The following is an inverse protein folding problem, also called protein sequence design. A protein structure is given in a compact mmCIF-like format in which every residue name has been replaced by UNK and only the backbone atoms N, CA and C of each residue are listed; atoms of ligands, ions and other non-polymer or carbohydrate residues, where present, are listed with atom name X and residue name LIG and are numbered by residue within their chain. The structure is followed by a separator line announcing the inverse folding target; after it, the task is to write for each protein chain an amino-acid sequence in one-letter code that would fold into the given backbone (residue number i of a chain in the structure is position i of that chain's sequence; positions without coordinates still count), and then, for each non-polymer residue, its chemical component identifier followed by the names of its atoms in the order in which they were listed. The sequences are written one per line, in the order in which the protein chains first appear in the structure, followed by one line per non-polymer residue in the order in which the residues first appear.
data_IF_825761253573
#
_entry.id   IF_825761253573
#
_cell.length_a   1.000
_cell.length_b   1.000
_cell.length_c   1.000
_cell.angle_alpha   90.00
_cell.angle_beta   90.00
_cell.angle_gamma   90.00
#
_symmetry.space_group_name_H-M   'P 1'
#
loop_
_entity.id
_entity.type
_entity.pdbx_description
1 polymer ?
#
# COMPACT_ATOMS: atom_id res chain seq x y z
N UNK A 1 85.23 20.15 34.87
CA UNK A 1 85.18 18.82 34.28
C UNK A 1 83.65 18.08 34.63
N UNK A 2 82.59 18.06 34.12
CA UNK A 2 81.50 17.27 34.56
C UNK A 2 80.48 18.32 32.95
N UNK A 3 80.07 16.69 32.40
CA UNK A 3 79.54 16.78 30.94
C UNK A 3 78.26 16.54 31.08
N UNK A 4 76.95 17.74 30.54
CA UNK A 4 75.98 16.90 31.30
C UNK A 4 75.46 16.92 30.00
N UNK A 5 74.85 15.86 29.41
CA UNK A 5 73.96 15.30 28.79
C UNK A 5 72.76 16.00 28.78
N UNK A 6 71.99 16.51 28.08
CA UNK A 6 70.72 17.01 27.87
C UNK A 6 69.52 15.88 26.97
N UNK A 7 68.92 15.09 27.48
CA UNK A 7 68.16 13.84 26.94
C UNK A 7 67.05 15.15 26.49
N UNK A 8 66.91 15.33 24.97
CA UNK A 8 65.72 15.43 24.55
C UNK A 8 64.50 14.42 24.58
N UNK A 9 63.74 14.23 25.35
CA UNK A 9 62.14 13.64 25.20
C UNK A 9 61.54 14.29 23.82
N UNK A 10 61.61 13.56 22.57
CA UNK A 10 60.44 14.08 21.89
C UNK A 10 59.05 13.05 21.86
N UNK A 11 58.29 14.11 22.63
CA UNK A 11 57.14 13.95 23.03
C UNK A 11 56.41 13.95 21.10
N UNK A 12 55.92 13.05 20.57
CA UNK A 12 55.18 12.48 19.27
C UNK A 12 54.04 12.52 19.69
N UNK A 13 52.93 13.53 20.21
CA UNK A 13 51.60 13.46 19.66
C UNK A 13 51.21 12.87 18.62
N UNK A 14 50.52 11.56 18.88
CA UNK A 14 49.67 10.97 18.14
C UNK A 14 48.11 10.98 18.19
N UNK A 15 48.26 12.16 17.28
CA UNK A 15 46.85 12.24 17.10
C UNK A 15 46.48 11.48 16.26
N UNK A 16 45.58 10.54 17.23
CA UNK A 16 44.90 9.19 16.85
C UNK A 16 43.78 10.20 16.21
N UNK A 17 43.51 10.34 15.32
CA UNK A 17 41.94 10.69 14.55
C UNK A 17 41.11 10.04 14.95
N UNK A 18 40.04 9.70 16.38
CA UNK A 18 38.63 8.87 15.74
C UNK A 18 38.07 9.87 14.86
N UNK A 19 37.97 8.90 13.74
CA UNK A 19 36.93 9.18 12.25
C UNK A 19 36.10 8.71 13.39
N UNK A 20 34.89 9.85 13.55
CA UNK A 20 33.75 9.42 14.28
C UNK A 20 32.45 8.89 12.98
N UNK A 21 32.93 7.55 13.51
CA UNK A 21 31.42 7.37 12.30
C UNK A 21 30.47 8.03 12.38
N UNK A 22 30.61 8.83 11.42
CA UNK A 22 28.88 9.97 10.86
C UNK A 22 27.75 8.98 10.90
N UNK A 23 27.51 9.11 12.48
CA UNK A 23 25.73 8.42 12.82
C UNK A 23 24.81 8.34 11.63
N UNK A 24 24.63 7.54 11.17
CA UNK A 24 23.70 7.62 9.72
C UNK A 24 22.16 8.28 10.21
N UNK A 25 21.63 8.29 9.34
CA UNK A 25 19.97 9.52 9.91
C UNK A 25 19.21 8.26 9.81
N UNK A 26 18.55 8.70 10.97
CA UNK A 26 17.39 7.86 11.14
C UNK A 26 16.59 8.13 10.70
N UNK A 27 15.60 7.16 10.02
CA UNK A 27 14.51 7.22 9.13
C UNK A 27 13.04 6.89 9.49
N UNK A 28 12.01 7.15 10.27
CA UNK A 28 11.34 6.22 10.94
C UNK A 28 9.62 5.67 10.19
N UNK A 29 9.58 4.86 9.55
CA UNK A 29 8.78 4.16 8.83
C UNK A 29 7.34 4.08 9.62
N UNK A 30 6.40 4.00 8.85
CA UNK A 30 4.85 4.02 9.61
C UNK A 30 4.09 2.93 8.60
N UNK A 31 3.77 1.66 9.14
CA UNK A 31 2.83 1.15 8.67
C UNK A 31 1.26 0.87 9.52
N UNK A 32 0.37 0.64 8.17
CA UNK A 32 -0.86 0.60 8.80
C UNK A 32 -1.09 -1.10 9.20
N UNK A 33 -1.97 -1.98 9.58
CA UNK A 33 -2.96 -3.23 10.23
C UNK A 33 -2.96 -4.11 9.07
N UNK A 34 -2.94 -3.55 7.72
CA UNK A 34 -2.32 -5.38 6.77
C UNK A 34 -1.41 -5.00 6.66
N UNK A 35 -1.22 -6.35 5.93
CA UNK A 35 -0.41 -7.07 5.28
C UNK A 35 0.55 -6.01 4.13
N UNK A 36 -0.09 -5.35 3.16
CA UNK A 36 0.29 -4.45 1.90
C UNK A 36 1.62 -3.76 2.31
N UNK A 37 0.59 -2.95 3.57
CA UNK A 37 1.65 -1.98 4.44
C UNK A 37 2.86 -2.22 5.11
N UNK A 38 2.82 -3.33 5.52
CA UNK A 38 3.85 -3.98 6.50
C UNK A 38 4.74 -4.49 5.49
N UNK A 39 4.47 -5.04 4.25
CA UNK A 39 5.39 -5.39 3.28
C UNK A 39 6.39 -4.54 2.32
N UNK A 40 5.28 -3.09 1.97
CA UNK A 40 6.31 -1.62 1.54
C UNK A 40 6.87 -1.49 2.77
N UNK A 41 6.66 -1.33 3.81
CA UNK A 41 7.64 -0.61 4.98
C UNK A 41 8.52 -1.41 5.29
N UNK A 42 8.90 -3.02 5.42
CA UNK A 42 9.75 -3.34 4.86
C UNK A 42 10.55 -3.73 3.39
N UNK A 43 10.23 -3.57 2.70
CA UNK A 43 11.00 -3.35 1.05
C UNK A 43 11.79 -1.94 1.37
N UNK A 44 11.20 -0.83 1.95
CA UNK A 44 11.18 0.20 2.14
C UNK A 44 12.53 0.77 3.12
N UNK A 45 12.28 -0.52 4.34
CA UNK A 45 12.94 -0.51 5.19
C UNK A 45 15.00 -0.93 4.86
N UNK A 46 14.50 -1.79 4.58
CA UNK A 46 15.57 -2.50 4.21
C UNK A 46 16.43 -1.95 2.76
N UNK A 47 15.51 -1.61 1.92
CA UNK A 47 16.38 -0.65 1.18
C UNK A 47 17.04 0.61 1.30
N UNK A 48 16.32 1.38 2.28
CA UNK A 48 17.35 2.48 2.93
C UNK A 48 17.82 2.18 3.72
N UNK A 49 18.19 1.06 4.23
CA UNK A 49 19.26 0.79 5.35
C UNK A 49 20.51 0.32 4.52
N UNK A 50 20.20 -0.62 3.05
CA UNK A 50 21.15 -0.82 1.95
C UNK A 50 22.12 0.86 1.76
N UNK A 51 21.00 1.83 1.38
CA UNK A 51 21.63 3.07 1.38
C UNK A 51 22.38 3.85 2.02
N UNK A 52 22.98 3.46 3.20
CA UNK A 52 23.60 4.34 4.46
C UNK A 52 22.44 5.21 5.73
N UNK A 53 21.25 4.70 5.51
CA UNK A 53 20.11 5.01 6.57
C UNK A 53 19.88 4.32 7.76
N UNK A 54 19.76 4.68 8.96
CA UNK A 54 18.94 4.14 10.07
C UNK A 54 17.55 3.63 9.53
N UNK A 55 17.19 2.78 9.70
CA UNK A 55 15.68 3.00 10.10
C UNK A 55 15.22 1.76 10.97
N UNK A 56 13.80 3.08 11.24
CA UNK A 56 13.11 2.52 12.58
C UNK A 56 11.57 1.80 12.10
N UNK A 57 11.13 0.84 11.99
CA UNK A 57 9.46 0.33 11.59
C UNK A 57 8.50 0.69 12.33
N UNK A 58 7.61 1.16 12.36
CA UNK A 58 6.34 1.34 13.31
C UNK A 58 5.28 0.70 12.89
N UNK A 59 4.61 -1.01 12.92
CA UNK A 59 3.45 -1.19 12.54
C UNK A 59 2.07 -1.46 13.32
N UNK A 60 1.31 -1.83 12.53
CA UNK A 60 -0.01 -2.18 13.43
C UNK A 60 -0.95 -0.76 13.85
N UNK A 61 -0.50 0.26 12.72
CA UNK A 61 -1.17 1.80 13.39
C UNK A 61 -2.64 1.71 12.39
N UNK A 62 -3.97 2.12 13.01
CA UNK A 62 -4.74 2.62 12.79
C UNK A 62 -4.57 3.96 11.52
N UNK A 63 -4.98 4.19 10.43
CA UNK A 63 -4.89 5.23 9.07
C UNK A 63 -4.86 6.33 10.07
N UNK A 64 -5.93 6.71 10.70
CA UNK A 64 -6.02 7.73 11.52
C UNK A 64 -4.77 8.46 12.40
N UNK A 65 -4.52 7.69 13.56
CA UNK A 65 -3.38 7.10 14.28
C UNK A 65 -1.83 7.88 13.26
N UNK A 66 -1.36 6.84 12.34
CA UNK A 66 -0.65 6.73 11.53
C UNK A 66 -0.72 8.26 10.70
N UNK A 67 -1.60 8.49 10.43
CA UNK A 67 -1.69 10.12 9.84
C UNK A 67 -1.20 11.19 10.58
N UNK A 68 -1.62 11.37 11.87
CA UNK A 68 -1.30 11.98 12.68
C UNK A 68 0.03 11.98 13.38
N UNK A 69 0.22 10.95 13.51
CA UNK A 69 2.00 11.00 13.75
C UNK A 69 2.93 11.07 13.14
N UNK A 70 2.38 11.21 11.65
CA UNK A 70 3.24 11.60 10.28
C UNK A 70 3.39 13.31 10.41
N UNK A 71 1.76 13.76 10.78
CA UNK A 71 2.03 15.44 10.72
C UNK A 71 2.37 15.92 12.15
N UNK A 72 2.26 15.16 13.06
CA UNK A 72 3.31 16.01 13.99
C UNK A 72 4.62 15.13 14.46
N UNK A 73 5.50 14.26 13.46
CA UNK A 73 7.15 13.93 13.35
C UNK A 73 6.87 13.48 14.07
N UNK A 74 5.94 11.99 14.21
CA UNK A 74 6.40 10.77 14.92
C UNK A 74 6.86 9.71 13.99
N UNK A 75 6.59 9.95 13.13
CA UNK A 75 7.07 9.19 11.77
C UNK A 75 7.20 10.34 10.52
N UNK A 76 8.20 9.68 10.05
CA UNK A 76 9.31 10.52 9.11
C UNK A 76 8.49 10.34 7.51
N UNK A 77 8.12 8.80 7.46
CA UNK A 77 7.73 8.01 5.63
C UNK A 77 7.10 7.36 5.99
N UNK A 78 5.60 7.00 4.93
CA UNK A 78 4.90 6.20 4.92
C UNK A 78 4.13 5.94 3.75
N UNK A 79 4.02 4.65 3.44
CA UNK A 79 2.86 4.60 1.70
C UNK A 79 1.38 5.02 2.20
N UNK A 80 0.87 5.88 1.06
CA UNK A 80 -0.37 6.17 1.35
C UNK A 80 -1.26 6.15 0.32
N UNK A 81 -2.46 6.32 0.42
CA UNK A 81 -3.27 5.86 -0.73
C UNK A 81 -4.25 6.97 -1.38
N UNK A 82 -3.99 7.74 -2.63
CA UNK A 82 -4.51 8.75 -3.31
C UNK A 82 -6.05 9.26 -2.78
N UNK A 83 -6.80 7.69 -3.02
CA UNK A 83 -8.29 7.75 -2.13
C UNK A 83 -8.61 8.17 -0.98
N UNK A 84 -7.81 7.38 -0.03
CA UNK A 84 -7.65 7.52 1.39
C UNK A 84 -7.22 8.79 1.72
N UNK A 85 -6.45 9.78 1.03
CA UNK A 85 -5.75 10.96 1.24
C UNK A 85 -6.94 11.89 1.10
N UNK A 86 -7.50 11.63 -0.02
CA UNK A 86 -8.46 12.71 -0.53
C UNK A 86 -9.69 12.50 0.15
N UNK A 87 -10.73 11.68 0.78
CA UNK A 87 -11.54 11.58 1.51
C UNK A 87 -11.47 11.19 2.72
N UNK A 88 -10.23 10.82 3.52
CA UNK A 88 -10.57 10.48 4.85
C UNK A 88 -9.82 11.29 5.51
N UNK A 89 -8.57 12.40 4.64
CA UNK A 89 -7.64 13.60 5.60
C UNK A 89 -7.74 14.90 5.16
N UNK A 90 -8.46 14.77 3.70
CA UNK A 90 -8.43 15.84 2.75
C UNK A 90 -9.94 16.37 3.08
N UNK A 91 -11.02 15.99 3.03
CA UNK A 91 -12.73 16.10 3.25
C UNK A 91 -12.98 15.92 1.85
N UNK A 92 -13.07 15.32 0.99
CA UNK A 92 -12.80 15.95 -0.49
C UNK A 92 -13.92 14.69 -1.21
N UNK A 93 -14.83 14.77 -1.31
CA UNK A 93 -15.90 13.80 -1.50
C UNK A 93 -15.71 13.90 -2.92
N UNK A 94 -15.69 14.78 -3.72
CA UNK A 94 -15.45 15.23 -5.26
C UNK A 94 -14.78 14.02 -5.82
N UNK A 95 -15.39 13.73 -6.77
CA UNK A 95 -14.62 12.70 -7.86
C UNK A 95 -13.77 13.03 -8.49
N UNK A 96 -12.33 12.93 -8.81
CA UNK A 96 -11.30 13.23 -9.39
C UNK A 96 -11.30 12.82 -10.95
N UNK A 97 -11.27 13.43 -11.92
CA UNK A 97 -11.47 13.00 -13.29
C UNK A 97 -10.84 11.56 -13.75
N UNK A 98 -9.41 11.82 -12.95
CA UNK A 98 -8.42 10.56 -13.27
C UNK A 98 -7.50 10.50 -11.80
N UNK A 99 -6.55 9.12 -12.28
CA UNK A 99 -5.77 8.94 -11.47
C UNK A 99 -4.93 9.69 -10.99
N UNK A 100 -3.78 10.63 -11.91
CA UNK A 100 -3.31 11.32 -12.05
C UNK A 100 -3.95 12.75 -11.42
N UNK A 101 -4.77 13.02 -11.57
CA UNK A 101 -5.92 14.17 -11.33
C UNK A 101 -5.98 14.19 -9.75
N UNK A 102 -6.43 12.85 -9.18
CA UNK A 102 -6.27 12.59 -7.69
C UNK A 102 -4.54 13.19 -7.34
N UNK A 103 -4.06 12.26 -7.70
CA UNK A 103 -2.63 12.51 -7.46
C UNK A 103 -2.57 13.50 -6.85
N UNK A 104 -2.26 14.80 -8.26
CA UNK A 104 -2.14 16.18 -8.31
C UNK A 104 -2.89 16.73 -7.13
N UNK A 105 -3.83 16.52 -7.04
CA UNK A 105 -4.81 17.08 -5.66
C UNK A 105 -4.61 16.57 -4.60
N UNK A 106 -4.12 15.22 -4.23
CA UNK A 106 -3.70 15.13 -2.84
C UNK A 106 -2.48 15.73 -2.45
N UNK A 107 -1.63 16.26 -3.37
CA UNK A 107 -0.14 16.25 -2.99
C UNK A 107 0.15 17.75 -3.03
N UNK A 108 -0.96 18.71 -3.57
CA UNK A 108 -1.55 20.25 -3.35
C UNK A 108 -1.73 20.00 -2.11
N UNK A 109 -2.72 19.48 -1.78
CA UNK A 109 -3.57 19.63 -0.18
C UNK A 109 -2.55 19.13 0.90
N UNK A 110 -1.74 18.37 0.84
CA UNK A 110 -0.58 17.24 1.67
C UNK A 110 0.14 18.54 1.94
N UNK A 111 0.65 18.98 0.75
CA UNK A 111 2.12 19.95 0.79
C UNK A 111 1.94 20.73 2.14
N UNK A 112 0.51 21.43 1.76
CA UNK A 112 -0.01 22.59 3.11
C UNK A 112 0.34 22.06 4.30
N UNK A 113 0.06 20.64 4.97
CA UNK A 113 0.45 19.89 5.84
C UNK A 113 2.23 19.21 6.41
N UNK A 114 2.48 20.07 5.19
CA UNK A 114 4.42 19.64 5.51
C UNK A 114 4.68 18.14 5.16
N UNK A 115 3.60 17.88 4.30
CA UNK A 115 3.91 16.43 3.38
C UNK A 115 4.21 16.09 2.02
N UNK A 116 5.49 15.33 1.62
CA UNK A 116 5.34 15.48 0.27
C UNK A 116 5.18 14.32 0.05
N UNK A 117 4.26 13.98 -1.34
CA UNK A 117 4.08 12.77 -2.19
C UNK A 117 5.06 13.21 -3.01
N UNK A 118 5.94 11.98 -3.15
CA UNK A 118 7.17 11.41 -3.76
C UNK A 118 6.39 10.76 -5.39
N UNK A 119 7.41 9.67 -5.95
CA UNK A 119 6.90 9.39 -7.34
C UNK A 119 5.92 7.94 -7.16
N UNK A 120 4.66 8.04 -7.37
CA UNK A 120 3.96 6.97 -7.25
C UNK A 120 4.39 5.87 -7.95
N UNK A 121 3.50 4.90 -7.05
CA UNK A 121 3.71 3.14 -7.93
C UNK A 121 3.16 3.20 -8.63
N UNK A 122 3.09 1.85 -8.96
CA UNK A 122 1.92 1.55 -10.76
C UNK A 122 0.79 1.04 -10.05
N UNK A 123 0.43 0.69 -8.97
CA UNK A 123 -0.60 -0.07 -8.54
C UNK A 123 -1.60 0.74 -7.84
N UNK A 124 -2.92 0.16 -7.98
CA UNK A 124 -4.15 0.89 -7.06
C UNK A 124 -4.68 -0.24 -6.15
N UNK A 125 -4.79 -0.01 -4.77
CA UNK A 125 -5.50 -1.00 -3.43
C UNK A 125 -7.22 -0.46 -4.16
N UNK A 126 -7.84 -0.76 -4.83
CA UNK A 126 -8.96 -0.77 -4.40
C UNK A 126 -10.10 -1.65 -4.45
N UNK A 127 -11.16 -1.49 -4.57
CA UNK A 127 -12.11 -2.24 -4.45
C UNK A 127 -12.49 -3.05 -5.81
N UNK A 128 -12.80 -4.06 -5.83
CA UNK A 128 -13.48 -4.67 -7.00
C UNK A 128 -14.48 -6.08 -6.61
N UNK A 129 -15.57 -6.45 -7.54
CA UNK A 129 -16.00 -7.63 -7.61
C UNK A 129 -15.06 -8.68 -8.21
N UNK A 130 -15.66 -9.50 -7.25
CA UNK A 130 -14.75 -11.11 -8.09
C UNK A 130 -16.12 -12.15 -7.96
N UNK A 131 -15.26 -12.92 -8.96
CA UNK A 131 -16.33 -14.21 -9.13
C UNK A 131 -15.15 -15.68 -8.55
N UNK A 132 -15.97 -16.61 -8.32
CA UNK A 132 -15.48 -17.55 -7.84
C UNK A 132 -15.07 -18.55 -9.44
N UNK A 133 -13.98 -19.28 -9.06
CA UNK A 133 -13.63 -19.72 -10.50
C UNK A 133 -14.31 -20.92 -11.03
N UNK A 134 -15.69 -22.16 -10.60
CA UNK A 134 -16.35 -22.35 -11.08
C UNK A 134 -17.52 -21.36 -11.86
N UNK A 135 -18.12 -20.55 -11.21
CA UNK A 135 -18.94 -19.43 -11.63
C UNK A 135 -18.52 -18.57 -12.79
N UNK A 136 -17.22 -18.44 -12.66
CA UNK A 136 -16.52 -17.83 -13.56
C UNK A 136 -16.42 -18.60 -15.24
N UNK A 137 -16.72 -20.39 -14.80
CA UNK A 137 -16.68 -21.17 -16.41
C UNK A 137 -17.65 -21.46 -16.64
N UNK A 138 -19.06 -20.83 -15.83
CA UNK A 138 -20.52 -21.20 -15.90
C UNK A 138 -20.97 -20.24 -16.28
N UNK A 139 -20.09 -18.68 -16.09
CA UNK A 139 -20.93 -17.51 -16.84
C UNK A 139 -19.36 -16.76 -17.60
N UNK A 140 -19.02 -17.61 -18.63
CA UNK A 140 -17.74 -17.10 -19.19
C UNK A 140 -18.14 -15.51 -19.85
N UNK A 141 -19.06 -14.79 -20.26
CA UNK A 141 -19.55 -13.72 -20.79
C UNK A 141 -19.36 -12.66 -19.48
N UNK A 142 -19.66 -13.00 -18.44
CA UNK A 142 -19.26 -12.06 -17.44
C UNK A 142 -17.86 -11.30 -17.14
N UNK A 143 -17.32 -10.47 -17.60
CA UNK A 143 -16.64 -9.37 -17.53
C UNK A 143 -16.32 -8.59 -16.77
N UNK A 144 -17.65 -8.09 -16.66
CA UNK A 144 -17.55 -6.46 -15.91
C UNK A 144 -18.70 -6.44 -14.87
N UNK A 145 -18.33 -5.39 -14.19
CA UNK A 145 -19.56 -5.25 -13.30
C UNK A 145 -21.15 -4.94 -13.88
N UNK A 146 -21.18 -4.29 -14.97
CA UNK A 146 -22.74 -4.14 -15.80
C UNK A 146 -23.05 -5.56 -15.93
N UNK A 147 -22.13 -6.78 -16.78
CA UNK A 147 -22.65 -8.46 -16.77
C UNK A 147 -22.99 -8.80 -16.08
N UNK A 148 -22.64 -8.54 -14.85
CA UNK A 148 -22.72 -9.69 -13.88
C UNK A 148 -24.04 -9.18 -13.07
N UNK A 149 -24.75 -7.18 -13.29
CA UNK A 149 -26.23 -6.91 -13.21
C UNK A 149 -26.69 -7.33 -14.05
N UNK A 150 -26.64 -7.88 -14.91
CA UNK A 150 -27.92 -8.44 -16.21
C UNK A 150 -27.84 -9.95 -15.55
N UNK A 151 -26.71 -10.78 -15.38
CA UNK A 151 -27.13 -11.35 -14.82
C UNK A 151 -28.27 -12.06 -13.54
N UNK A 152 -27.71 -10.77 -12.62
CA UNK A 152 -28.42 -10.86 -11.15
C UNK A 152 -29.62 -10.46 -11.58
N UNK A 153 -30.68 -9.60 -12.35
CA UNK A 153 -31.30 -9.14 -12.88
C UNK A 153 -32.19 -10.47 -13.34
N UNK A 154 -31.53 -10.86 -14.37
CA UNK A 154 -32.17 -12.02 -15.15
C UNK A 154 -32.89 -13.33 -14.29
N UNK A 155 -32.22 -13.98 -13.61
CA UNK A 155 -32.12 -14.73 -12.50
C UNK A 155 -31.97 -14.60 -10.81
N UNK A 156 -33.49 -13.82 -10.64
CA UNK A 156 -33.64 -13.28 -9.52
C UNK A 156 -33.83 -14.70 -8.75
N UNK A 157 -32.93 -15.53 -8.63
CA UNK A 157 -32.34 -16.70 -7.44
C UNK A 157 -31.59 -16.03 -6.13
N UNK A 158 -32.81 -16.90 -5.10
CA UNK A 158 -32.06 -16.49 -3.75
C UNK A 158 -30.48 -17.06 -3.78
N UNK A 159 -30.08 -18.07 -4.60
CA UNK A 159 -28.52 -18.58 -5.46
C UNK A 159 -27.71 -17.43 -5.78
N UNK A 160 -28.04 -16.46 -6.32
CA UNK A 160 -27.16 -15.22 -6.37
C UNK A 160 -27.18 -14.59 -5.21
N UNK A 161 -26.19 -15.31 -4.01
CA UNK A 161 -25.84 -14.40 -2.71
C UNK A 161 -24.22 -13.17 -3.53
N UNK A 162 -24.45 -12.22 -3.35
CA UNK A 162 -22.94 -11.71 -3.25
C UNK A 162 -22.41 -11.08 -1.73
N UNK A 163 -21.24 -11.24 -1.13
CA UNK A 163 -20.40 -11.16 -0.16
C UNK A 163 -19.87 -10.27 -0.27
N UNK A 164 -20.20 -8.90 0.91
CA UNK A 164 -19.65 -7.97 1.11
C UNK A 164 -18.70 -7.81 2.68
N UNK A 165 -17.89 -7.12 2.70
CA UNK A 165 -17.28 -6.84 4.05
C UNK A 165 -18.41 -5.70 4.60
N UNK A 166 -18.43 -5.53 5.96
CA UNK A 166 -19.40 -4.82 6.54
C UNK A 166 -19.34 -3.84 6.36
N UNK A 167 -18.14 -3.20 6.64
CA UNK A 167 -17.66 -1.11 6.22
C UNK A 167 -18.11 -1.02 5.02
N UNK A 168 -17.95 -1.79 4.31
CA UNK A 168 -18.11 -0.76 2.47
C UNK A 168 -19.87 -1.30 2.45
N UNK A 169 -20.62 -2.30 3.12
CA UNK A 169 -21.96 -2.99 2.81
C UNK A 169 -23.02 -1.39 3.40
N UNK A 170 -22.16 -0.89 4.84
CA UNK A 170 -22.67 0.51 5.57
C UNK A 170 -22.34 2.00 5.46
N UNK A 171 -21.28 2.02 4.54
CA UNK A 171 -20.80 3.47 3.90
C UNK A 171 -22.12 3.99 2.84
N UNK A 172 -21.91 5.30 2.97
CA UNK A 172 -23.45 5.82 2.02
C UNK A 172 -22.14 5.98 0.49
N UNK A 173 -20.93 5.76 0.48
CA UNK A 173 -20.51 5.56 -0.60
C UNK A 173 -19.79 4.31 -0.97
N UNK A 174 -20.65 3.08 -0.56
CA UNK A 174 -20.27 1.92 -0.38
C UNK A 174 -21.57 0.72 -1.71
N UNK A 175 -22.31 0.04 -1.08
CA UNK A 175 -23.15 -0.74 -1.54
C UNK A 175 -24.13 0.10 -2.37
N UNK A 176 -24.90 1.38 -1.66
CA UNK A 176 -26.13 2.07 -2.13
C UNK A 176 -25.22 3.04 -3.27
N UNK A 177 -24.03 3.68 -3.52
CA UNK A 177 -23.88 3.89 -4.17
C UNK A 177 -23.63 3.38 -5.46
N UNK A 178 -22.85 1.83 -4.89
CA UNK A 178 -22.66 0.97 -6.22
C UNK A 178 -23.93 0.63 -6.78
N UNK A 179 -25.17 0.28 -6.26
CA UNK A 179 -26.57 -0.35 -6.27
C UNK A 179 -26.99 1.30 -7.51
N UNK A 180 -26.82 2.33 -7.59
CA UNK A 180 -26.94 3.76 -8.26
C UNK A 180 -26.04 3.50 -9.20
N UNK A 181 -25.11 3.30 -9.02
CA UNK A 181 -24.31 3.77 -10.96
C UNK A 181 -24.54 2.69 -11.31
N UNK A 182 -24.94 1.66 -11.00
CA UNK A 182 -24.98 0.17 -11.98
C UNK A 182 -26.82 0.13 -12.23
N UNK A 183 -27.50 0.61 -11.09
CA UNK A 183 -28.83 0.32 -11.53
C UNK A 183 -28.74 -0.60 -11.18
N UNK A 184 -28.41 -1.88 -9.84
CA UNK A 184 -28.56 -2.57 -9.88
C UNK A 184 -29.27 -2.57 -8.38
N UNK A 185 -30.05 -4.19 -8.14
CA UNK A 185 -30.77 -4.21 -7.20
C UNK A 185 -30.85 -5.04 -6.34
N UNK A 186 -29.82 -5.22 -5.15
CA UNK A 186 -29.73 -6.61 -4.32
C UNK A 186 -30.45 -6.69 -2.96
N UNK A 187 -31.44 -7.39 -3.07
CA UNK A 187 -32.06 -7.61 -2.55
C UNK A 187 -31.33 -8.00 -0.78
N UNK A 188 -31.87 -7.85 0.41
CA UNK A 188 -31.55 -8.12 1.75
C UNK A 188 -30.96 -9.60 1.91
N UNK A 189 -31.95 -10.37 1.11
CA UNK A 189 -31.72 -12.22 0.43
C UNK A 189 -30.39 -12.35 -0.10
N UNK A 190 -29.83 -11.66 -0.90
CA UNK A 190 -28.69 -11.74 -1.80
C UNK A 190 -27.49 -11.39 -1.38
N UNK A 191 -27.64 -10.63 -0.16
CA UNK A 191 -26.27 -9.88 0.69
C UNK A 191 -26.00 -10.79 1.67
N UNK A 192 -24.40 -11.15 1.51
CA UNK A 192 -24.01 -11.79 2.96
C UNK A 192 -22.77 -10.22 3.11
N UNK A 193 -23.61 -10.18 4.09
CA UNK A 193 -22.10 -9.51 4.92
C UNK A 193 -21.26 -10.14 6.05
N UNK A 194 -19.92 -9.75 6.07
CA UNK A 194 -18.93 -10.49 7.15
C UNK A 194 -17.77 -9.72 7.02
N UNK A 195 -16.45 -10.56 7.46
CA UNK A 195 -15.53 -9.84 7.44
C UNK A 195 -15.13 -9.60 6.23
N UNK A 196 -13.64 -9.11 5.87
CA UNK A 196 -13.38 -8.96 4.60
C UNK A 196 -12.60 -9.93 4.41
N UNK A 197 -11.83 -10.58 4.99
CA UNK A 197 -11.36 -12.02 4.77
C UNK A 197 -11.72 -13.26 4.85
N UNK A 198 -12.87 -13.23 5.20
CA UNK A 198 -14.07 -13.88 5.28
C UNK A 198 -14.85 -13.96 3.54
N UNK A 199 -14.66 -12.95 3.19
CA UNK A 199 -15.59 -13.00 1.84
C UNK A 199 -14.44 -13.70 0.72
N UNK A 200 -13.36 -14.00 1.31
CA UNK A 200 -12.22 -14.78 0.00
C UNK A 200 -12.67 -16.30 0.16
N UNK A 201 -12.97 -16.47 1.70
CA UNK A 201 -12.75 -17.80 2.08
C UNK A 201 -14.95 -18.57 1.19
N UNK A 202 -15.49 -17.49 1.77
CA UNK A 202 -17.03 -17.89 0.39
C UNK A 202 -16.50 -17.81 -0.59
N UNK A 203 -15.82 -16.80 -1.31
CA UNK A 203 -15.30 -17.00 -2.82
C UNK A 203 -14.72 -18.28 -3.17
N UNK A 204 -14.20 -18.42 -2.14
CA UNK A 204 -13.03 -19.62 -2.49
C UNK A 204 -13.71 -20.91 -2.30
N UNK A 205 -15.02 -21.04 -1.77
CA UNK A 205 -15.83 -22.61 -1.34
C UNK A 205 -17.30 -22.22 -2.36
N UNK A 206 -17.10 -21.39 -3.48
CA UNK A 206 -18.77 -21.55 -4.34
C UNK A 206 -19.98 -21.07 -3.35
N UNK A 207 -19.62 -20.56 -2.06
CA UNK A 207 -20.73 -20.45 -0.94
C UNK A 207 -21.55 -19.33 -1.32
N UNK A 208 -20.95 -18.45 -2.40
CA UNK A 208 -21.26 -17.13 -2.77
C UNK A 208 -21.36 -16.91 -4.50
N UNK A 209 -22.27 -16.43 -5.06
CA UNK A 209 -22.13 -16.04 -6.26
C UNK A 209 -21.02 -14.97 -6.67
N UNK A 210 -21.12 -13.82 -6.55
CA UNK A 210 -19.78 -13.04 -6.41
C UNK A 210 -19.19 -12.26 -5.14
N UNK A 211 -18.20 -11.23 -5.23
CA UNK A 211 -18.29 -11.12 -3.49
C UNK A 211 -17.29 -9.44 -3.56
N UNK A 212 -17.34 -8.63 -2.99
CA UNK A 212 -16.02 -7.74 -2.95
C UNK A 212 -14.76 -7.78 -2.18
N UNK A 213 -13.70 -7.88 -3.11
CA UNK A 213 -12.54 -7.23 -3.09
C UNK A 213 -11.71 -6.73 -3.32
N UNK A 214 -10.90 -6.87 -2.65
CA UNK A 214 -9.56 -5.68 -3.08
C UNK A 214 -8.39 -6.11 -4.17
N UNK A 215 -8.04 -5.80 -5.11
CA UNK A 215 -7.51 -5.74 -6.58
C UNK A 215 -6.15 -6.20 -5.97
N UNK A 216 -5.11 -5.54 -4.80
CA UNK A 216 -3.95 -5.71 -4.53
C UNK A 216 -3.77 -7.31 -3.88
N UNK A 217 -5.03 -8.02 -3.18
CA UNK A 217 -5.07 -8.99 -2.47
C UNK A 217 -4.19 -10.30 -2.82
N UNK A 218 -3.53 -10.81 -2.28
CA UNK A 218 -3.06 -11.98 -3.23
C UNK A 218 -3.50 -13.30 -3.11
N UNK A 219 -4.84 -13.16 -2.35
CA UNK A 219 -5.99 -14.67 -2.17
C UNK A 219 -6.70 -14.50 -3.15
N UNK A 220 -6.40 -13.20 -4.65
CA UNK A 220 -7.15 -13.35 -5.90
C UNK A 220 -6.32 -14.51 -6.73
N UNK A 221 -5.25 -14.73 -7.17
CA UNK A 221 -4.56 -15.66 -7.75
C UNK A 221 -4.19 -16.54 -6.97
N UNK A 222 -4.28 -17.31 -5.62
CA UNK A 222 -3.97 -18.21 -4.63
C UNK A 222 -5.20 -19.27 -4.85
N UNK A 223 -6.51 -18.12 -5.01
CA UNK A 223 -7.94 -18.89 -5.37
C UNK A 223 -8.40 -18.48 -6.90
N UNK A 224 -7.52 -18.47 -7.52
CA UNK A 224 -8.09 -17.94 -8.93
C UNK A 224 -9.67 -17.70 -8.90
N UNK A 225 -9.68 -16.34 -8.31
CA UNK A 225 -10.73 -15.10 -8.47
C UNK A 225 -10.82 -14.59 -9.95
N UNK A 226 -12.26 -14.42 -10.64
CA UNK A 226 -12.04 -13.86 -11.11
C UNK A 226 -12.47 -12.24 -11.16
N UNK A 227 -11.41 -11.30 -11.56
CA UNK A 227 -11.88 -10.03 -10.60
C UNK A 227 -12.75 -9.37 -12.22
N UNK A 228 -13.85 -8.36 -11.85
CA UNK A 228 -14.65 -8.14 -13.04
C UNK A 228 -13.89 -6.52 -13.18
N UNK A 229 -14.25 -6.40 -14.13
CA UNK A 229 -14.28 -4.46 -14.37
C UNK A 229 -15.13 -3.71 -14.45
N UNK A 230 -14.93 -2.45 -13.29
CA UNK A 230 -15.93 -1.40 -12.80
C UNK A 230 -15.85 -0.34 -14.24
N UNK A 231 -16.76 -1.07 -15.07
CA UNK A 231 -16.53 -0.50 -16.70
C UNK A 231 -17.38 1.26 -16.27
N UNK A 232 -17.63 1.28 -14.81
CA UNK A 232 -18.56 2.66 -15.02
C UNK A 232 -17.44 3.63 -14.27
N UNK A 233 -16.70 2.87 -13.59
CA UNK A 233 -15.16 3.77 -13.09
C UNK A 233 -16.51 4.12 -11.67
N UNK A 234 -17.39 3.12 -10.94
CA UNK A 234 -17.57 3.68 -9.45
C UNK A 234 -16.59 3.64 -8.48
N UNK A 235 -15.56 2.66 -8.16
CA UNK A 235 -14.77 3.01 -7.45
C UNK A 235 -13.27 3.80 -7.19
N UNK A 236 -13.15 4.22 -6.07
CA UNK A 236 -11.88 5.59 -6.76
C UNK A 236 -11.03 4.79 -6.96
N UNK A 237 -10.04 5.90 -6.97
CA UNK A 237 -8.46 5.21 -7.34
C UNK A 237 -8.04 5.53 -5.81
N UNK A 238 -6.78 4.33 -5.61
CA UNK A 238 -6.18 4.26 -4.74
C UNK A 238 -4.78 3.94 -4.91
N UNK A 239 -4.30 4.59 -5.84
CA UNK A 239 -3.11 4.35 -6.48
C UNK A 239 -2.40 4.77 -5.09
N UNK A 240 -0.81 3.89 -4.80
CA UNK A 240 -0.50 4.29 -3.78
C UNK A 240 1.08 5.05 -4.27
N UNK A 241 1.69 5.88 -3.15
CA UNK A 241 2.64 6.55 -3.08
C UNK A 241 3.77 7.01 -1.67
N UNK A 242 5.17 6.24 -1.68
CA UNK A 242 5.58 7.23 -1.01
C UNK A 242 5.60 8.68 -0.17
N UNK A 243 4.91 8.96 1.16
CA UNK A 243 4.68 9.62 1.56
C UNK A 243 5.89 10.30 2.52
N UNK A 244 6.58 11.80 2.49
CA UNK A 244 7.75 11.62 3.29
C UNK A 244 6.94 13.26 3.99
N UNK A 245 7.38 13.25 5.19
CA UNK A 245 7.63 15.05 5.71
C UNK A 245 8.63 15.66 5.18
N UNK A 246 8.27 17.28 4.79
CA UNK A 246 9.09 17.88 4.16
C UNK A 246 10.39 18.21 4.42
N UNK A 247 10.00 18.95 5.99
CA UNK A 247 11.52 18.61 6.56
C UNK A 247 12.43 17.61 6.56
N UNK A 248 11.98 16.50 6.57
CA UNK A 248 13.31 14.77 6.58
C UNK A 248 13.69 15.30 5.09
N UNK A 249 12.60 15.14 3.90
CA UNK A 249 12.76 15.46 2.42
C UNK A 249 14.12 16.65 2.16
N UNK A 250 13.69 17.53 3.07
CA UNK A 250 15.04 18.83 3.04
C UNK A 250 15.98 18.66 3.70
N UNK A 251 16.03 17.46 4.80
CA UNK A 251 17.49 17.71 5.06
C UNK A 251 17.89 16.61 4.63
N UNK A 252 17.20 15.03 3.61
CA UNK A 252 18.14 14.26 2.67
C UNK A 252 17.39 14.39 1.24
N UNK A 253 17.72 14.94 0.67
CA UNK A 253 16.83 15.21 -0.66
C UNK A 253 17.20 14.17 -1.69
N UNK A 254 18.30 13.10 -1.17
CA UNK A 254 18.45 11.75 -2.25
C UNK A 254 17.21 10.66 -1.93
N UNK A 255 16.49 10.92 -1.07
CA UNK A 255 15.06 9.96 -0.93
C UNK A 255 14.42 9.89 -1.70
N UNK A 256 14.03 11.25 -2.50
CA UNK A 256 13.60 11.02 -3.62
C UNK A 256 13.94 10.79 -4.54
N UNK A 257 15.45 10.39 -4.65
CA UNK A 257 16.22 9.88 -6.33
C UNK A 257 15.74 8.24 -5.68
N UNK A 258 16.35 7.45 -4.20
CA UNK A 258 16.04 6.26 -3.51
C UNK A 258 14.67 5.52 -4.17
N UNK A 259 13.78 6.39 -3.65
CA UNK A 259 12.25 5.84 -3.52
C UNK A 259 11.58 5.87 -5.02
N UNK A 260 12.12 6.66 -6.14
CA UNK A 260 11.07 6.77 -7.67
C UNK A 260 11.81 5.46 -8.25
N UNK A 261 12.59 4.41 -8.16
CA UNK A 261 12.91 3.45 -8.85
C UNK A 261 12.17 2.19 -7.69
N UNK A 262 12.36 2.66 -6.80
CA UNK A 262 11.51 1.34 -5.49
C UNK A 262 9.49 1.35 -5.94
N UNK A 263 9.19 2.61 -6.53
CA UNK A 263 7.91 2.97 -6.87
C UNK A 263 7.30 2.20 -8.13
N UNK A 264 8.55 2.47 -9.05
CA UNK A 264 8.45 1.88 -10.37
C UNK A 264 8.48 0.46 -10.37
N UNK A 265 9.04 -0.50 -9.66
CA UNK A 265 8.85 -1.73 -9.44
C UNK A 265 7.11 -2.54 -9.30
N UNK A 266 6.67 -1.47 -8.46
CA UNK A 266 5.27 -2.10 -7.36
C UNK A 266 4.08 -1.51 -8.76
N UNK A 267 4.16 -3.01 -9.43
CA UNK A 267 2.63 -3.11 -9.60
C UNK A 267 1.54 -4.19 -9.36
N UNK A 268 0.42 -3.31 -9.70
CA UNK A 268 -1.11 -4.46 -9.14
C UNK A 268 -0.50 -5.90 -9.12
N UNK A 269 0.23 -7.00 -10.20
CA UNK A 269 0.48 -7.96 -10.12
C UNK A 269 1.69 -8.46 -9.30
N UNK A 270 3.16 -7.45 -9.16
CA UNK A 270 3.53 -7.32 -7.97
C UNK A 270 3.75 -7.56 -6.51
N UNK A 271 2.27 -6.66 -6.58
CA UNK A 271 1.68 -6.51 -5.29
C UNK A 271 0.81 -7.66 -4.72
N UNK A 272 0.10 -7.91 -5.79
CA UNK A 272 -0.46 -9.39 -5.25
C UNK A 272 0.07 -10.60 -4.95
N UNK A 273 1.14 -10.70 -5.47
CA UNK A 273 2.56 -12.01 -5.70
C UNK A 273 2.92 -11.26 -3.89
N UNK A 274 3.36 -10.11 -3.68
CA UNK A 274 3.96 -9.99 -2.20
C UNK A 274 3.34 -10.62 -1.60
N UNK A 275 1.69 -9.84 -1.20
CA UNK A 275 0.97 -10.28 -0.46
C UNK A 275 0.33 -11.61 -0.23
N UNK A 276 0.37 -12.33 -1.64
CA UNK A 276 0.45 -13.89 -1.52
C UNK A 276 1.40 -15.03 -0.64
N UNK A 277 2.48 -14.26 -0.97
CA UNK A 277 3.96 -14.79 -0.25
C UNK A 277 3.45 -14.80 1.46
N UNK A 278 3.05 -13.34 1.75
CA UNK A 278 2.31 -13.68 3.57
C UNK A 278 1.44 -14.28 3.95
N UNK A 279 0.31 -13.90 3.23
CA UNK A 279 -0.93 -13.98 3.79
C UNK A 279 -1.57 -15.53 2.93
N UNK A 280 -0.89 -16.19 2.05
CA UNK A 280 -0.97 -17.42 1.80
C UNK A 280 -0.04 -18.36 1.79
N UNK A 281 1.12 -18.19 1.88
CA UNK A 281 2.51 -19.26 2.16
C UNK A 281 3.14 -18.84 3.04
N UNK A 282 2.61 -17.80 4.33
CA UNK A 282 2.86 -17.78 5.49
C UNK A 282 4.60 -17.29 5.92
N UNK A 283 5.04 -16.70 4.60
CA UNK A 283 6.25 -16.27 5.17
C UNK A 283 6.40 -14.76 5.58
N UNK A 284 7.47 -13.84 6.24
CA UNK A 284 7.36 -13.16 6.90
C UNK A 284 7.36 -11.93 6.41
N UNK A 285 6.33 -10.86 6.52
CA UNK A 285 6.97 -9.68 5.46
C UNK A 285 8.68 -9.54 5.17
N UNK A 286 9.42 -9.23 6.48
CA UNK A 286 11.03 -8.91 6.39
C UNK A 286 11.48 -10.00 5.11
N UNK A 287 11.27 -11.63 4.83
CA UNK A 287 11.58 -12.35 4.09
C UNK A 287 11.35 -12.36 3.27
N UNK A 288 9.61 -11.48 2.73
CA UNK A 288 9.23 -11.35 1.10
C UNK A 288 10.25 -10.10 0.61
N UNK A 289 10.09 -9.19 1.29
CA UNK A 289 11.14 -7.96 1.63
C UNK A 289 12.24 -8.08 0.40
N UNK A 290 13.46 -9.09 1.14
CA UNK A 290 14.29 -9.75 1.35
C UNK A 290 14.68 -10.11 0.04
N UNK A 291 13.53 -10.75 -0.39
CA UNK A 291 13.47 -11.48 -1.51
C UNK A 291 13.21 -11.01 -2.78
N UNK A 292 12.37 -9.62 -2.47
CA UNK A 292 12.18 -9.03 -3.61
C UNK A 292 13.17 -8.22 -3.77
N UNK A 293 13.74 -7.30 -2.92
CA UNK A 293 15.24 -6.46 -3.01
C UNK A 293 16.07 -7.80 -4.04
N UNK A 294 16.56 -8.83 -3.62
CA UNK A 294 17.17 -9.42 -4.53
C UNK A 294 16.77 -9.88 -6.11
N UNK A 295 15.34 -9.62 -6.16
CA UNK A 295 14.99 -10.11 -7.54
C UNK A 295 15.06 -8.98 -8.57
N UNK A 296 14.91 -7.90 -7.78
CA UNK A 296 14.62 -6.61 -8.52
C UNK A 296 15.65 -5.64 -7.92
N UNK A 297 16.93 -6.00 -8.22
CA UNK A 297 18.67 -4.87 -7.86
C UNK A 297 18.01 -3.14 -8.33
N UNK A 298 17.81 -2.64 -7.50
CA UNK A 298 17.32 -1.46 -7.33
C UNK A 298 18.62 -0.46 -7.53
N UNK A 299 19.07 1.07 -8.14
CA UNK A 299 21.08 1.29 -8.14
C UNK A 299 20.72 1.56 -6.62
N UNK A 300 22.03 1.05 -6.35
CA UNK A 300 22.51 1.86 -4.96
C UNK A 300 23.13 3.26 -5.16
N UNK A 301 22.19 4.62 -5.09
CA UNK A 301 22.74 6.07 -5.23
C UNK A 301 24.37 5.55 -4.72
N UNK A 302 25.22 6.55 -5.37
CA UNK A 302 26.71 6.63 -4.73
C UNK A 302 26.35 7.52 -4.01
N UNK A 303 26.30 8.32 -2.87
CA UNK A 303 26.90 9.12 -1.83
C UNK A 303 28.20 10.30 -2.80
#
# INVERSE_FOLDING_TARGET
MKKVIALLLGAGLLLSGFAQAAEKPLIRIGARVFTEQTVLAEITAQYLRANGFDVRVTGGLGSSLARQAQETGQLDLMWEYTGVSLVSYNHIDERMPSPEATYAKVKELDARKGLVWLKPSKFSNTYALALPSEIAREYPQVNTISQLNEVLKAEQSRKHLVALDTEFANRPDGLDGLQARYGMHLGRANIRQMDAGLVYTALRNNQVFAGLVYTTDGRLNAFKLKLLEDDKHYFPDYTAGPVIRKAVLDAHPQLAELLAPLADQLDDETMRQLNAKVDVQHQSPSSVAAAFLREHPLHEVTP
#
